data_IF_194434709069
#
_entry.id   IF_194434709069
#
_cell.length_a   1.000
_cell.length_b   1.000
_cell.length_c   1.000
_cell.angle_alpha   90.00
_cell.angle_beta   90.00
_cell.angle_gamma   90.00
#
_symmetry.space_group_name_H-M   'P 1'
#
loop_
_entity.id
_entity.type
_entity.pdbx_description
1 polymer ?
#
# COMPACT_ATOMS: atom_id res chain seq x y z
N UNK A 1 3.27 22.20 22.59
CA UNK A 1 3.43 21.15 21.10
C UNK A 1 2.18 20.83 20.92
N UNK A 2 1.91 21.18 19.53
CA UNK A 2 0.99 19.93 18.53
C UNK A 2 1.84 18.97 18.10
N UNK A 3 1.23 17.88 18.69
CA UNK A 3 1.73 16.53 18.09
C UNK A 3 1.05 16.39 16.73
N UNK A 4 1.65 16.72 15.54
CA UNK A 4 2.08 16.15 14.59
C UNK A 4 1.68 14.16 14.66
N UNK A 5 0.50 13.80 14.60
CA UNK A 5 0.14 12.28 14.72
C UNK A 5 0.79 12.60 13.05
N UNK A 6 1.78 11.48 12.88
CA UNK A 6 2.31 10.97 11.94
C UNK A 6 1.33 9.61 11.17
N UNK A 7 0.35 10.18 10.20
CA UNK A 7 -0.48 9.28 9.97
C UNK A 7 0.39 7.63 9.42
N UNK A 8 0.46 6.77 10.49
CA UNK A 8 1.37 5.54 10.27
C UNK A 8 0.14 4.16 9.75
N UNK A 9 0.03 3.78 8.74
CA UNK A 9 -0.27 2.38 7.85
C UNK A 9 0.03 1.32 8.37
N UNK A 10 -0.92 0.46 9.49
CA UNK A 10 -0.60 -0.66 9.31
C UNK A 10 -0.95 -1.50 8.07
N UNK A 11 0.43 -2.24 7.49
CA UNK A 11 -0.26 -3.11 6.02
C UNK A 11 1.02 -4.26 6.27
N UNK A 12 0.16 -4.91 6.06
CA UNK A 12 0.57 -7.15 6.01
C UNK A 12 0.35 -7.74 4.97
N UNK A 13 1.61 -8.03 4.11
CA UNK A 13 1.40 -8.64 2.85
C UNK A 13 1.90 -10.06 2.97
N UNK A 14 0.41 -10.96 2.76
CA UNK A 14 0.16 -12.43 3.29
C UNK A 14 0.69 -12.74 2.01
N UNK A 15 1.35 -13.66 2.07
CA UNK A 15 2.45 -14.46 0.69
C UNK A 15 1.57 -15.76 0.62
N UNK A 16 1.09 -16.20 -0.31
CA UNK A 16 0.57 -17.39 -0.53
C UNK A 16 1.98 -18.67 -0.73
N UNK A 17 1.47 -19.67 -0.53
CA UNK A 17 2.05 -21.18 -0.62
C UNK A 17 2.54 -20.95 -2.34
N UNK A 18 3.99 -21.20 -2.86
CA UNK A 18 4.56 -21.05 -3.65
C UNK A 18 4.93 -19.79 -4.46
N UNK A 19 4.39 -18.88 -3.87
CA UNK A 19 5.28 -17.76 -4.32
C UNK A 19 6.41 -17.26 -3.42
N UNK A 20 7.42 -16.56 -3.97
CA UNK A 20 9.05 -16.15 -3.51
C UNK A 20 8.90 -14.99 -2.47
N UNK A 21 9.20 -15.53 -1.15
CA UNK A 21 8.80 -14.67 0.20
C UNK A 21 9.69 -13.45 0.03
N UNK A 22 11.18 -13.93 -0.70
CA UNK A 22 12.14 -12.85 -0.62
C UNK A 22 11.72 -11.70 -1.77
N UNK A 23 11.27 -12.03 -2.79
CA UNK A 23 11.06 -11.27 -3.86
C UNK A 23 9.92 -10.14 -3.45
N UNK A 24 8.70 -11.21 -3.03
CA UNK A 24 7.31 -10.36 -2.10
C UNK A 24 8.39 -9.01 -1.58
N UNK A 25 9.01 -9.64 -0.37
CA UNK A 25 9.82 -8.32 0.34
C UNK A 25 10.62 -6.97 0.20
N UNK A 26 11.45 -7.59 -1.25
CA UNK A 26 11.85 -6.98 -2.01
C UNK A 26 10.76 -5.51 -2.47
N UNK A 27 9.85 -5.99 -3.30
CA UNK A 27 8.67 -5.53 -4.15
C UNK A 27 8.07 -4.70 -3.00
N UNK A 28 7.97 -4.96 -1.58
CA UNK A 28 7.04 -4.72 -0.81
C UNK A 28 7.91 -3.16 -0.38
N UNK A 29 8.65 -3.77 0.15
CA UNK A 29 9.56 -2.14 0.74
C UNK A 29 10.02 -1.12 -0.45
N UNK A 30 10.15 -1.64 -1.87
CA UNK A 30 10.21 -0.48 -2.60
C UNK A 30 9.19 0.41 -2.92
N UNK A 31 7.51 -0.62 -3.00
CA UNK A 31 6.62 0.04 -3.18
C UNK A 31 6.33 0.67 -1.89
N UNK A 32 6.55 0.86 -0.35
CA UNK A 32 6.57 1.01 0.81
C UNK A 32 7.25 2.33 0.53
N UNK A 33 8.61 2.57 -0.12
CA UNK A 33 9.15 3.19 -0.28
C UNK A 33 8.98 4.66 -0.66
N UNK A 34 8.43 4.12 -2.09
CA UNK A 34 7.79 5.04 -3.00
C UNK A 34 6.74 5.50 -2.22
N UNK A 35 6.03 4.77 -1.73
CA UNK A 35 4.58 5.57 -1.31
C UNK A 35 4.92 6.35 0.11
N UNK A 36 5.65 6.16 1.21
CA UNK A 36 6.14 6.86 2.24
C UNK A 36 6.81 8.20 1.82
N UNK A 37 7.53 8.05 0.70
CA UNK A 37 8.00 9.23 0.00
C UNK A 37 7.02 10.50 -0.94
N UNK A 38 5.98 9.65 -1.45
CA UNK A 38 5.00 10.52 -2.27
C UNK A 38 4.33 11.10 -1.58
N UNK A 39 3.57 10.54 -0.72
CA UNK A 39 2.37 10.84 0.44
C UNK A 39 2.62 11.23 1.75
N UNK A 40 3.77 10.91 1.99
CA UNK A 40 4.17 11.70 3.40
C UNK A 40 3.41 10.84 4.19
N UNK A 41 3.14 9.93 4.21
CA UNK A 41 2.77 8.39 5.34
C UNK A 41 3.88 7.58 5.58
N UNK A 42 3.97 6.99 6.75
CA UNK A 42 4.20 6.07 7.54
C UNK A 42 3.69 4.72 7.29
N UNK A 43 4.48 3.55 6.60
CA UNK A 43 4.13 2.52 6.64
C UNK A 43 4.71 1.28 7.88
N UNK A 44 3.78 0.94 8.51
CA UNK A 44 4.09 -0.30 9.48
C UNK A 44 3.96 -1.42 8.20
N UNK A 45 4.90 -2.50 7.88
CA UNK A 45 4.86 -2.92 6.22
C UNK A 45 5.67 -4.36 6.60
N UNK A 46 4.77 -5.17 7.23
CA UNK A 46 5.16 -6.71 7.26
C UNK A 46 4.80 -7.53 6.78
N UNK A 47 5.84 -8.84 6.30
CA UNK A 47 5.77 -9.96 4.93
C UNK A 47 5.59 -11.00 6.26
N UNK A 48 4.47 -11.24 5.68
CA UNK A 48 4.17 -12.95 6.33
C UNK A 48 4.20 -13.88 5.47
N UNK A 49 4.28 -15.15 5.58
CA UNK A 49 4.08 -16.26 4.61
C UNK A 49 2.90 -17.04 5.40
N UNK A 50 2.39 -17.44 4.46
CA UNK A 50 0.73 -18.15 4.93
C UNK A 50 0.80 -19.22 4.32
N UNK A 51 -0.19 -20.40 4.96
CA UNK A 51 -0.58 -21.58 4.00
C UNK A 51 -1.32 -21.68 2.97
N UNK A 52 -1.71 -20.11 2.57
CA UNK A 52 -3.03 -20.53 1.27
C UNK A 52 -2.36 -20.30 0.41
N UNK A 53 -2.92 -20.62 -1.13
CA UNK A 53 -2.51 -20.76 -2.27
C UNK A 53 -2.33 -18.78 -2.35
N UNK A 54 -3.17 -17.90 -1.96
CA UNK A 54 -3.45 -16.63 -2.63
C UNK A 54 -2.72 -16.13 -2.09
N UNK A 55 -2.07 -14.61 -2.53
CA UNK A 55 -1.49 -13.47 -1.40
C UNK A 55 -2.35 -12.52 -1.63
N UNK A 56 -2.26 -11.85 -0.54
CA UNK A 56 -3.53 -10.63 0.05
C UNK A 56 -2.65 -9.79 0.46
N UNK A 57 -3.06 -8.49 0.52
CA UNK A 57 -3.04 -7.63 1.03
C UNK A 57 -3.65 -7.09 2.54
N UNK A 58 -3.25 -7.39 3.90
CA UNK A 58 -3.92 -7.04 4.92
C UNK A 58 -3.64 -5.11 5.14
N UNK A 59 -4.95 -4.48 5.54
CA UNK A 59 -5.11 -2.73 6.11
C UNK A 59 -5.85 -3.02 7.18
N UNK A 60 -5.98 -2.73 8.58
CA UNK A 60 -6.63 -2.64 9.36
C UNK A 60 -8.14 -3.62 9.16
N UNK A 61 -6.83 -5.09 9.10
CA UNK A 61 -8.09 -6.28 9.06
C UNK A 61 -8.35 -6.10 7.67
N UNK A 62 -8.64 -5.89 6.95
CA UNK A 62 -9.35 -5.53 5.61
C UNK A 62 -8.43 -6.85 4.41
N UNK A 63 -8.99 -7.40 3.80
CA UNK A 63 -7.83 -7.91 3.01
C UNK A 63 -8.06 -7.95 1.14
N UNK A 64 -7.31 -7.47 1.06
CA UNK A 64 -7.26 -7.00 -0.45
C UNK A 64 -6.35 -8.32 -1.35
N UNK A 65 -7.14 -8.95 -2.14
CA UNK A 65 -6.66 -9.99 -2.97
C UNK A 65 -5.70 -9.41 -4.10
N UNK A 66 -4.70 -9.97 -4.02
CA UNK A 66 -3.32 -9.91 -5.17
C UNK A 66 -3.76 -10.66 -6.43
N UNK A 67 -4.12 -10.40 -7.52
CA UNK A 67 -4.49 -10.73 -9.07
C UNK A 67 -3.40 -11.19 -9.63
N UNK A 68 -2.04 -11.29 -9.12
CA UNK A 68 -0.62 -12.22 -9.49
C UNK A 68 -0.23 -12.24 -8.14
N UNK A 69 0.81 -13.84 -8.57
CA UNK A 69 1.23 -14.68 -7.70
C UNK A 69 2.79 -14.14 -7.30
N UNK A 70 3.19 -13.11 -8.18
CA UNK A 70 4.06 -11.50 -8.08
C UNK A 70 3.44 -10.57 -8.39
N UNK A 71 2.78 -9.44 -7.70
CA UNK A 71 2.27 -8.32 -8.33
C UNK A 71 3.44 -7.21 -8.86
N UNK A 72 3.43 -6.47 -10.06
CA UNK A 72 3.94 -5.22 -10.10
C UNK A 72 4.43 -4.29 -8.84
N UNK A 73 6.05 -3.92 -9.35
CA UNK A 73 5.46 -2.75 -8.14
C UNK A 73 4.14 -1.57 -8.62
N UNK A 74 3.97 -1.42 -9.28
CA UNK A 74 3.12 -0.42 -9.90
C UNK A 74 1.79 -0.66 -9.27
N UNK A 75 1.35 -2.22 -9.25
CA UNK A 75 -0.03 -2.33 -8.69
C UNK A 75 -0.13 -2.41 -7.23
N UNK A 76 1.34 -3.18 -6.71
CA UNK A 76 1.44 -3.12 -5.36
C UNK A 76 1.36 -1.71 -4.61
N UNK A 77 1.82 -0.66 -5.61
CA UNK A 77 1.87 1.40 -5.28
C UNK A 77 0.37 1.36 -5.39
N UNK A 78 -0.32 1.61 -6.27
CA UNK A 78 -1.72 1.39 -6.70
C UNK A 78 -2.03 1.52 -5.54
N UNK A 79 -2.38 -0.29 -5.36
CA UNK A 79 -3.04 -0.51 -3.95
C UNK A 79 -2.49 0.36 -2.66
N UNK A 80 -1.53 0.31 -2.28
CA UNK A 80 -0.80 0.79 -0.81
C UNK A 80 -1.53 2.70 -1.49
N UNK A 81 -1.38 3.30 -2.29
CA UNK A 81 -2.08 4.37 -2.08
C UNK A 81 -3.43 4.54 -1.62
N UNK A 82 -4.59 3.59 -2.80
CA UNK A 82 -5.75 3.25 -2.66
C UNK A 82 -6.23 3.28 -1.43
N UNK A 83 -5.14 2.30 -0.53
CA UNK A 83 -5.85 2.11 1.23
C UNK A 83 -5.43 3.42 1.98
N UNK A 84 -4.27 3.88 1.51
CA UNK A 84 -3.23 4.77 2.59
C UNK A 84 -3.95 6.37 2.15
N UNK A 85 -4.64 6.55 1.10
CA UNK A 85 -5.60 7.72 0.78
C UNK A 85 -6.58 8.46 1.88
N UNK A 86 -7.20 7.43 2.76
CA UNK A 86 -8.32 7.77 3.16
C UNK A 86 -7.40 7.98 4.79
N UNK A 87 -6.31 7.30 4.87
CA UNK A 87 -5.48 8.25 6.08
C UNK A 87 -4.33 9.15 6.15
N UNK A 88 -4.33 9.68 4.51
CA UNK A 88 -4.07 10.74 3.93
C UNK A 88 -4.90 12.00 4.94
N UNK A 89 -4.98 12.92 5.79
CA UNK A 89 -5.70 13.79 6.12
C UNK A 89 -5.97 14.47 5.02
N UNK A 90 -7.32 15.01 4.62
CA UNK A 90 -7.67 15.90 2.93
C UNK A 90 -6.92 17.07 2.73
N UNK A 91 -5.42 16.34 2.75
CA UNK A 91 -5.03 17.30 1.62
C UNK A 91 -6.04 17.32 0.49
N UNK A 92 -7.26 18.77 0.26
CA UNK A 92 -7.50 18.90 -0.93
C UNK A 92 -6.38 18.57 -1.56
N UNK A 93 -6.88 17.60 -3.04
CA UNK A 93 -6.61 17.37 -3.77
C UNK A 93 -7.04 18.25 -4.85
N UNK A 94 -7.16 19.43 -5.12
CA UNK A 94 -7.29 20.58 -6.27
C UNK A 94 -6.69 19.59 -7.68
N UNK A 95 -8.19 19.05 -7.78
CA UNK A 95 -8.48 18.65 -8.75
C UNK A 95 -8.36 20.04 -9.45
N UNK A 96 -7.40 19.86 -9.95
CA UNK A 96 -7.24 20.98 -11.46
C UNK A 96 -8.74 20.90 -12.14
N UNK A 97 -9.52 21.57 -11.82
CA UNK A 97 -10.38 22.20 -12.98
C UNK A 97 -9.87 22.45 -14.45
N UNK A 98 -9.33 21.44 -15.26
CA UNK A 98 -8.83 21.36 -16.21
C UNK A 98 -9.20 20.30 -17.40
N UNK A 99 -10.68 20.07 -17.13
CA UNK A 99 -11.24 19.45 -17.96
C UNK A 99 -12.27 20.39 -18.56
N UNK A 100 -12.13 21.27 -19.20
CA UNK A 100 -12.86 22.54 -20.26
C UNK A 100 -14.20 22.78 -19.65
N UNK A 101 -14.86 23.72 -19.22
CA UNK A 101 -15.80 24.22 -19.58
C UNK A 101 -16.19 25.12 -20.90
N UNK A 102 -17.43 24.41 -21.41
CA UNK A 102 -17.43 24.77 -22.95
C UNK A 102 -17.64 26.07 -23.75
#
# INVERSE_FOLDING_TARGET
MSYIEESMLDVILLVGKGSDVELMKDIFEIAKTIVEKSYGIKINGFVEKTNVNETYIEVDGNRYPLKHSVPSIKDLVDLLVMVAVPYTKPYTIGLRDSIVTT
#
